data_IF_184270687793
#
_entry.id   IF_184270687793
#
_cell.length_a   1.000
_cell.length_b   1.000
_cell.length_c   1.000
_cell.angle_alpha   90.00
_cell.angle_beta   90.00
_cell.angle_gamma   90.00
#
_symmetry.space_group_name_H-M   'P 1'
#
loop_
_entity.id
_entity.type
_entity.pdbx_description
1 polymer ?
2 water ?
#
# COMPACT_ATOMS: atom_id res chain seq x y z
N UNK A 1 -2.79 12.03 -22.91
CA UNK A 1 -1.40 11.68 -22.69
C UNK A 1 -1.02 10.31 -23.21
N UNK A 2 0.27 9.95 -23.11
CA UNK A 2 0.76 8.64 -23.58
C UNK A 2 0.09 7.46 -22.81
N UNK A 3 -0.16 6.35 -23.50
CA UNK A 3 -0.70 5.14 -22.87
C UNK A 3 0.26 4.55 -21.79
N UNK A 4 1.59 4.76 -21.95
CA UNK A 4 2.60 4.31 -20.98
C UNK A 4 2.50 5.11 -19.66
N UNK A 5 1.85 6.28 -19.67
CA UNK A 5 1.64 7.13 -18.48
C UNK A 5 0.28 6.87 -17.79
N UNK A 6 -0.47 5.88 -18.25
CA UNK A 6 -1.75 5.52 -17.63
C UNK A 6 -1.53 4.81 -16.30
N UNK A 7 -2.56 4.81 -15.46
CA UNK A 7 -2.52 4.13 -14.16
C UNK A 7 -3.54 3.03 -14.14
N UNK A 8 -3.19 1.91 -13.47
CA UNK A 8 -4.09 0.77 -13.33
C UNK A 8 -4.59 0.69 -11.87
N UNK A 9 -5.81 1.18 -11.65
CA UNK A 9 -6.42 1.18 -10.33
C UNK A 9 -7.09 -0.15 -10.10
N UNK A 10 -6.84 -0.78 -8.95
CA UNK A 10 -7.51 -2.03 -8.56
C UNK A 10 -8.03 -1.87 -7.12
N UNK A 11 -9.11 -2.60 -6.81
CA UNK A 11 -9.62 -2.82 -5.46
C UNK A 11 -10.06 -4.28 -5.37
N UNK A 12 -9.59 -4.99 -4.33
CA UNK A 12 -9.94 -6.39 -4.08
C UNK A 12 -10.67 -6.49 -2.73
N UNK A 13 -11.58 -7.46 -2.62
CA UNK A 13 -12.28 -7.80 -1.37
C UNK A 13 -11.94 -9.25 -1.14
N UNK A 14 -11.50 -9.56 0.07
CA UNK A 14 -11.01 -10.88 0.40
C UNK A 14 -11.60 -11.39 1.69
N UNK A 15 -11.49 -12.70 1.92
CA UNK A 15 -12.07 -13.35 3.10
C UNK A 15 -11.35 -12.96 4.39
N UNK A 16 -10.09 -12.51 4.29
CA UNK A 16 -9.33 -12.05 5.45
C UNK A 16 -7.95 -11.56 5.09
N UNK A 17 -7.08 -11.41 6.10
CA UNK A 17 -5.71 -10.89 5.96
C UNK A 17 -4.65 -11.99 5.87
N UNK A 18 -5.00 -13.27 6.10
CA UNK A 18 -4.02 -14.37 6.08
C UNK A 18 -3.77 -14.83 4.65
N UNK A 19 -2.60 -14.50 4.10
CA UNK A 19 -2.21 -14.87 2.73
C UNK A 19 -2.17 -16.41 2.51
N UNK A 20 -1.93 -17.20 3.58
CA UNK A 20 -1.90 -18.67 3.44
C UNK A 20 -3.32 -19.28 3.33
N UNK A 21 -4.30 -18.78 4.09
CA UNK A 21 -5.67 -19.31 4.12
C UNK A 21 -6.69 -18.54 3.26
N UNK A 22 -6.70 -17.21 3.37
CA UNK A 22 -7.72 -16.40 2.70
C UNK A 22 -7.61 -16.32 1.20
N UNK A 23 -8.73 -15.97 0.56
CA UNK A 23 -8.89 -15.92 -0.88
C UNK A 23 -9.55 -14.64 -1.34
N UNK A 24 -9.40 -14.35 -2.65
CA UNK A 24 -10.00 -13.17 -3.26
C UNK A 24 -11.46 -13.50 -3.61
N UNK A 25 -12.42 -12.66 -3.14
CA UNK A 25 -13.85 -12.87 -3.39
C UNK A 25 -14.43 -11.83 -4.35
N UNK A 26 -13.81 -10.64 -4.47
CA UNK A 26 -14.27 -9.62 -5.43
C UNK A 26 -13.09 -8.85 -5.95
N UNK A 27 -13.19 -8.36 -7.20
CA UNK A 27 -12.11 -7.55 -7.77
C UNK A 27 -12.70 -6.57 -8.75
N UNK A 28 -12.07 -5.40 -8.87
CA UNK A 28 -12.45 -4.39 -9.86
C UNK A 28 -11.20 -3.73 -10.40
N UNK A 29 -11.30 -3.19 -11.61
CA UNK A 29 -10.18 -2.50 -12.22
C UNK A 29 -10.68 -1.27 -12.92
N UNK A 30 -9.88 -0.20 -12.91
CA UNK A 30 -10.23 1.05 -13.58
C UNK A 30 -8.95 1.69 -14.13
N UNK A 31 -8.99 2.30 -15.34
CA UNK A 31 -7.84 2.99 -15.91
C UNK A 31 -8.05 4.48 -15.89
N UNK A 32 -7.04 5.22 -15.38
CA UNK A 32 -7.00 6.65 -15.48
C UNK A 32 -5.73 7.03 -16.25
N UNK A 33 -5.68 8.26 -16.76
CA UNK A 33 -4.50 8.84 -17.35
C UNK A 33 -3.62 9.36 -16.20
N UNK A 34 -2.45 9.94 -16.53
CA UNK A 34 -1.50 10.45 -15.55
C UNK A 34 -2.07 11.49 -14.55
N UNK A 35 -3.06 12.27 -14.99
CA UNK A 35 -3.71 13.34 -14.25
C UNK A 35 -5.02 12.92 -13.62
N UNK A 36 -5.27 11.58 -13.46
CA UNK A 36 -6.46 11.08 -12.78
C UNK A 36 -7.78 11.29 -13.54
N UNK A 37 -7.70 11.60 -14.85
CA UNK A 37 -8.87 11.67 -15.72
C UNK A 37 -9.28 10.23 -16.01
N UNK A 38 -10.59 9.95 -15.93
CA UNK A 38 -11.19 8.61 -16.01
C UNK A 38 -11.12 8.13 -17.46
N UNK A 39 -10.45 7.00 -17.77
CA UNK A 39 -10.36 6.55 -19.16
C UNK A 39 -11.29 5.36 -19.45
N UNK A 40 -11.27 4.30 -18.63
CA UNK A 40 -12.08 3.13 -18.92
C UNK A 40 -12.29 2.27 -17.68
N UNK A 41 -13.54 1.85 -17.43
CA UNK A 41 -13.82 0.97 -16.30
C UNK A 41 -13.64 -0.47 -16.78
N UNK A 42 -12.94 -1.26 -15.99
CA UNK A 42 -12.70 -2.68 -16.26
C UNK A 42 -13.77 -3.54 -15.64
N UNK A 43 -13.60 -4.86 -15.65
CA UNK A 43 -14.62 -5.73 -15.06
C UNK A 43 -14.80 -5.53 -13.54
N UNK A 44 -16.00 -5.83 -13.03
CA UNK A 44 -16.26 -5.93 -11.58
C UNK A 44 -16.77 -7.35 -11.43
N UNK A 45 -15.93 -8.24 -10.91
CA UNK A 45 -16.21 -9.67 -10.82
C UNK A 45 -16.26 -10.16 -9.38
N UNK A 46 -17.28 -10.97 -9.06
CA UNK A 46 -17.43 -11.61 -7.74
C UNK A 46 -17.00 -13.05 -7.98
N UNK A 47 -15.96 -13.50 -7.27
CA UNK A 47 -15.31 -14.80 -7.47
C UNK A 47 -15.79 -15.83 -6.47
N UNK A 48 -16.13 -17.04 -6.95
CA UNK A 48 -16.61 -18.16 -6.13
C UNK A 48 -15.50 -18.68 -5.25
N UNK A 49 -15.82 -18.89 -3.97
CA UNK A 49 -14.93 -19.50 -2.98
C UNK A 49 -15.79 -20.42 -2.09
N UNK A 50 -15.20 -21.44 -1.42
CA UNK A 50 -16.03 -22.36 -0.62
C UNK A 50 -16.84 -21.76 0.54
N UNK A 51 -17.89 -22.47 0.96
CA UNK A 51 -18.73 -22.05 2.10
C UNK A 51 -17.94 -22.14 3.42
N UNK A 52 -17.05 -23.15 3.55
CA UNK A 52 -16.22 -23.31 4.76
C UNK A 52 -15.42 -22.04 4.99
N UNK A 53 -14.78 -21.52 3.92
CA UNK A 53 -13.99 -20.28 3.98
C UNK A 53 -14.87 -19.10 4.38
N UNK A 54 -16.07 -18.95 3.77
CA UNK A 54 -16.98 -17.85 4.08
C UNK A 54 -17.50 -17.85 5.53
N UNK A 55 -17.62 -19.03 6.17
CA UNK A 55 -18.09 -19.17 7.55
C UNK A 55 -16.95 -19.00 8.56
N UNK A 56 -15.70 -19.35 8.17
CA UNK A 56 -14.53 -19.20 9.03
C UNK A 56 -13.97 -17.74 9.06
N UNK A 57 -14.63 -16.78 8.36
CA UNK A 57 -14.21 -15.36 8.33
C UNK A 57 -14.37 -14.69 9.69
N UNK A 58 -13.61 -13.60 9.92
CA UNK A 58 -13.68 -12.84 11.17
C UNK A 58 -15.08 -12.23 11.34
N UNK A 59 -15.48 -11.97 12.60
CA UNK A 59 -16.80 -11.40 12.89
C UNK A 59 -17.00 -10.05 12.18
N UNK A 60 -15.91 -9.26 12.04
CA UNK A 60 -15.93 -7.99 11.31
C UNK A 60 -16.18 -8.29 9.82
N UNK A 61 -15.46 -9.29 9.28
CA UNK A 61 -15.59 -9.70 7.87
C UNK A 61 -16.99 -10.24 7.56
N UNK A 62 -17.52 -11.13 8.44
CA UNK A 62 -18.86 -11.71 8.28
C UNK A 62 -19.97 -10.64 8.17
N UNK A 63 -19.97 -9.63 9.06
CA UNK A 63 -21.01 -8.60 9.03
C UNK A 63 -20.86 -7.62 7.86
N UNK A 64 -19.64 -7.12 7.62
CA UNK A 64 -19.39 -6.14 6.56
C UNK A 64 -19.64 -6.69 5.14
N UNK A 65 -19.33 -7.99 4.89
CA UNK A 65 -19.59 -8.61 3.59
C UNK A 65 -21.08 -9.01 3.45
N UNK A 66 -21.77 -9.20 4.58
CA UNK A 66 -23.19 -9.50 4.61
C UNK A 66 -24.04 -8.28 4.28
N UNK A 67 -23.76 -7.12 4.91
CA UNK A 67 -24.54 -5.89 4.67
C UNK A 67 -24.30 -5.31 3.27
N UNK A 68 -23.07 -5.47 2.70
CA UNK A 68 -22.78 -5.02 1.33
C UNK A 68 -23.46 -5.93 0.29
N UNK A 69 -23.83 -7.14 0.71
CA UNK A 69 -24.48 -8.13 -0.13
C UNK A 69 -23.50 -8.97 -0.93
N UNK A 70 -22.22 -9.05 -0.47
CA UNK A 70 -21.18 -9.78 -1.18
C UNK A 70 -21.27 -11.27 -0.94
N UNK A 71 -21.31 -11.70 0.34
CA UNK A 71 -21.36 -13.14 0.70
C UNK A 71 -22.46 -13.89 -0.08
N UNK A 72 -23.63 -13.27 -0.27
CA UNK A 72 -24.72 -13.85 -1.06
C UNK A 72 -24.25 -14.06 -2.52
N UNK A 73 -23.66 -13.00 -3.13
CA UNK A 73 -23.16 -13.04 -4.50
C UNK A 73 -21.98 -14.00 -4.68
N UNK A 74 -21.14 -14.19 -3.64
CA UNK A 74 -20.01 -15.13 -3.71
C UNK A 74 -20.56 -16.55 -3.79
N UNK A 75 -21.63 -16.84 -3.01
CA UNK A 75 -22.25 -18.15 -2.97
C UNK A 75 -22.97 -18.53 -4.28
N UNK A 76 -23.52 -17.54 -5.02
CA UNK A 76 -24.19 -17.74 -6.31
C UNK A 76 -23.25 -17.58 -7.53
N UNK A 77 -21.92 -17.44 -7.31
CA UNK A 77 -20.97 -17.17 -8.40
C UNK A 77 -20.52 -18.40 -9.21
N UNK A 78 -20.39 -18.21 -10.54
CA UNK A 78 -19.86 -19.21 -11.48
C UNK A 78 -18.44 -18.80 -11.95
N UNK A 79 -17.92 -17.63 -11.49
CA UNK A 79 -16.61 -17.11 -11.89
C UNK A 79 -15.54 -17.75 -11.03
N UNK A 80 -14.55 -18.43 -11.66
CA UNK A 80 -13.41 -18.99 -10.93
C UNK A 80 -12.30 -17.93 -10.91
N UNK A 81 -11.29 -18.13 -10.05
CA UNK A 81 -10.12 -17.25 -9.93
C UNK A 81 -9.43 -17.11 -11.30
N UNK A 82 -9.16 -18.28 -11.95
CA UNK A 82 -8.51 -18.37 -13.25
C UNK A 82 -9.28 -17.58 -14.30
N UNK A 83 -10.63 -17.72 -14.34
CA UNK A 83 -11.48 -16.98 -15.27
C UNK A 83 -11.41 -15.46 -15.00
N UNK A 84 -11.39 -15.05 -13.72
CA UNK A 84 -11.29 -13.63 -13.34
C UNK A 84 -9.94 -13.05 -13.77
N UNK A 85 -8.85 -13.77 -13.51
CA UNK A 85 -7.51 -13.30 -13.94
C UNK A 85 -7.48 -13.11 -15.45
N UNK A 86 -8.06 -14.06 -16.22
CA UNK A 86 -8.11 -13.94 -17.68
C UNK A 86 -8.84 -12.66 -18.10
N UNK A 87 -9.97 -12.35 -17.43
CA UNK A 87 -10.73 -11.16 -17.74
C UNK A 87 -9.92 -9.87 -17.41
N UNK A 88 -9.34 -9.82 -16.20
CA UNK A 88 -8.56 -8.65 -15.76
C UNK A 88 -7.27 -8.47 -16.60
N UNK A 89 -6.54 -9.54 -16.86
CA UNK A 89 -5.33 -9.45 -17.69
C UNK A 89 -5.69 -8.99 -19.12
N UNK A 90 -6.75 -9.57 -19.75
CA UNK A 90 -7.18 -9.16 -21.11
C UNK A 90 -7.50 -7.69 -21.18
N UNK A 91 -8.26 -7.18 -20.19
CA UNK A 91 -8.61 -5.79 -20.14
C UNK A 91 -7.38 -4.90 -20.03
N UNK A 92 -6.49 -5.14 -19.08
CA UNK A 92 -5.28 -4.28 -18.97
C UNK A 92 -4.38 -4.36 -20.22
N UNK A 93 -4.32 -5.53 -20.89
CA UNK A 93 -3.50 -5.60 -22.13
C UNK A 93 -4.11 -4.71 -23.26
N UNK A 94 -5.43 -4.55 -23.28
CA UNK A 94 -6.11 -3.72 -24.28
C UNK A 94 -5.94 -2.23 -23.99
N UNK A 95 -5.65 -1.87 -22.74
CA UNK A 95 -5.57 -0.50 -22.25
C UNK A 95 -4.16 0.05 -22.04
N UNK A 96 -3.16 -0.81 -21.83
CA UNK A 96 -1.83 -0.31 -21.45
C UNK A 96 -0.70 -1.11 -22.11
N UNK A 97 0.46 -0.48 -22.35
CA UNK A 97 1.60 -1.23 -22.88
C UNK A 97 2.16 -2.15 -21.75
N UNK A 98 2.82 -3.26 -22.10
CA UNK A 98 3.28 -4.21 -21.06
C UNK A 98 4.35 -3.70 -20.12
N UNK A 99 4.19 -4.05 -18.85
CA UNK A 99 5.12 -3.78 -17.74
C UNK A 99 5.53 -2.35 -17.53
N UNK A 100 4.73 -1.36 -17.97
CA UNK A 100 5.06 0.08 -17.81
C UNK A 100 4.11 0.88 -16.90
N UNK A 101 2.93 0.40 -16.65
CA UNK A 101 1.93 1.15 -15.85
C UNK A 101 1.86 0.69 -14.39
N UNK A 102 1.75 1.63 -13.43
CA UNK A 102 1.71 1.22 -12.04
C UNK A 102 0.38 0.70 -11.57
N UNK A 103 0.42 -0.02 -10.47
CA UNK A 103 -0.76 -0.44 -9.73
C UNK A 103 -1.14 0.79 -8.86
N UNK A 104 -2.42 1.12 -8.78
CA UNK A 104 -2.86 2.24 -7.94
C UNK A 104 -4.03 1.85 -7.07
N UNK A 105 -4.10 2.41 -5.88
CA UNK A 105 -5.19 2.11 -4.95
C UNK A 105 -5.00 2.66 -3.56
N UNK A 106 -5.80 2.18 -2.61
CA UNK A 106 -5.77 2.57 -1.21
C UNK A 106 -5.23 1.39 -0.43
N UNK A 107 -4.10 1.54 0.29
CA UNK A 107 -3.43 0.44 1.01
C UNK A 107 -3.29 -0.74 0.04
N UNK A 108 -2.91 -0.43 -1.19
CA UNK A 108 -2.86 -1.40 -2.28
C UNK A 108 -1.73 -2.46 -2.11
N UNK A 109 -0.84 -2.29 -1.11
CA UNK A 109 0.16 -3.29 -0.72
C UNK A 109 -0.56 -4.61 -0.32
N UNK A 110 -1.69 -4.48 0.39
CA UNK A 110 -2.49 -5.62 0.83
C UNK A 110 -3.05 -6.39 -0.40
N UNK A 111 -3.61 -5.67 -1.39
CA UNK A 111 -4.14 -6.24 -2.64
C UNK A 111 -3.04 -6.88 -3.46
N UNK A 112 -1.86 -6.23 -3.53
CA UNK A 112 -0.70 -6.74 -4.26
C UNK A 112 -0.23 -8.08 -3.68
N UNK A 113 -0.30 -8.23 -2.36
CA UNK A 113 0.08 -9.49 -1.70
C UNK A 113 -0.78 -10.63 -2.29
N UNK A 114 -2.11 -10.43 -2.35
CA UNK A 114 -3.02 -11.42 -2.90
C UNK A 114 -2.91 -11.53 -4.45
N UNK A 115 -2.67 -10.40 -5.17
CA UNK A 115 -2.49 -10.46 -6.64
C UNK A 115 -1.19 -11.17 -6.99
N UNK A 116 -0.09 -10.91 -6.25
CA UNK A 116 1.21 -11.58 -6.50
C UNK A 116 1.10 -13.11 -6.41
N UNK A 117 0.33 -13.62 -5.44
CA UNK A 117 0.15 -15.05 -5.26
C UNK A 117 -0.86 -15.66 -6.24
N UNK A 118 -2.08 -15.10 -6.26
CA UNK A 118 -3.23 -15.64 -7.01
C UNK A 118 -3.48 -15.08 -8.43
N UNK A 119 -2.90 -13.95 -8.82
CA UNK A 119 -3.04 -13.41 -10.18
C UNK A 119 -1.67 -12.95 -10.67
N UNK A 120 -0.66 -13.83 -10.67
CA UNK A 120 0.70 -13.42 -11.09
C UNK A 120 0.84 -12.95 -12.54
N UNK A 121 0.03 -13.46 -13.49
CA UNK A 121 0.10 -13.02 -14.90
C UNK A 121 -0.41 -11.60 -15.05
N UNK A 122 -1.53 -11.27 -14.36
CA UNK A 122 -2.03 -9.90 -14.31
C UNK A 122 -0.89 -8.97 -13.78
N UNK A 123 -0.21 -9.38 -12.71
CA UNK A 123 0.83 -8.55 -12.11
C UNK A 123 2.06 -8.34 -13.00
N UNK A 124 2.37 -9.31 -13.88
CA UNK A 124 3.49 -9.20 -14.83
C UNK A 124 3.18 -8.14 -15.88
N UNK A 125 1.87 -7.86 -16.18
CA UNK A 125 1.54 -6.80 -17.11
C UNK A 125 1.83 -5.42 -16.50
N UNK A 126 1.90 -5.32 -15.16
CA UNK A 126 2.12 -4.04 -14.49
C UNK A 126 3.58 -3.73 -14.20
N UNK A 127 3.94 -2.44 -14.16
CA UNK A 127 5.32 -2.06 -13.78
C UNK A 127 5.49 -2.32 -12.26
N UNK A 128 6.73 -2.22 -11.75
CA UNK A 128 7.02 -2.38 -10.33
C UNK A 128 6.44 -1.22 -9.47
N UNK A 129 6.30 -0.02 -10.04
CA UNK A 129 5.80 1.13 -9.28
C UNK A 129 4.38 0.93 -8.70
N UNK A 130 4.13 1.53 -7.54
CA UNK A 130 2.84 1.54 -6.85
C UNK A 130 2.49 3.01 -6.53
N UNK A 131 1.22 3.37 -6.72
CA UNK A 131 0.72 4.68 -6.30
C UNK A 131 -0.29 4.34 -5.22
N UNK A 132 0.02 4.69 -3.97
CA UNK A 132 -0.86 4.36 -2.85
C UNK A 132 -1.46 5.64 -2.29
N UNK A 133 -2.76 5.79 -2.47
CA UNK A 133 -3.48 6.98 -2.00
C UNK A 133 -3.37 7.16 -0.52
N UNK A 134 -3.29 6.05 0.24
CA UNK A 134 -3.19 6.11 1.70
C UNK A 134 -1.88 6.75 2.19
N UNK A 135 -0.75 6.69 1.42
CA UNK A 135 0.49 7.40 1.83
C UNK A 135 0.17 8.90 1.81
N UNK A 136 -0.58 9.36 0.75
CA UNK A 136 -0.92 10.78 0.62
C UNK A 136 -1.87 11.17 1.73
N UNK A 137 -2.85 10.31 2.06
CA UNK A 137 -3.77 10.50 3.17
C UNK A 137 -3.01 10.77 4.49
N UNK A 138 -2.01 9.93 4.82
CA UNK A 138 -1.22 10.09 6.07
C UNK A 138 -0.44 11.40 6.11
N UNK A 139 0.14 11.80 4.99
CA UNK A 139 0.85 13.07 4.88
C UNK A 139 -0.14 14.27 4.93
N UNK A 140 -1.34 14.13 4.35
CA UNK A 140 -2.35 15.20 4.41
C UNK A 140 -2.78 15.45 5.84
N UNK A 141 -3.04 14.39 6.59
CA UNK A 141 -3.49 14.49 7.99
C UNK A 141 -2.45 15.21 8.87
N UNK A 142 -1.18 14.98 8.60
CA UNK A 142 -0.10 15.60 9.37
C UNK A 142 0.20 17.02 8.91
N UNK A 143 0.50 17.17 7.64
CA UNK A 143 0.96 18.44 7.08
C UNK A 143 -0.10 19.44 6.68
N UNK A 144 -1.36 18.98 6.40
CA UNK A 144 -2.45 19.85 5.96
C UNK A 144 -3.72 19.51 6.74
N UNK A 145 -3.67 19.63 8.08
CA UNK A 145 -4.84 19.23 8.91
C UNK A 145 -6.14 19.93 8.56
N UNK A 146 -6.08 21.19 8.14
CA UNK A 146 -7.25 21.98 7.77
C UNK A 146 -7.90 21.41 6.48
N UNK A 147 -7.09 21.07 5.46
CA UNK A 147 -7.61 20.50 4.22
C UNK A 147 -8.09 19.07 4.46
N UNK A 148 -7.44 18.32 5.38
CA UNK A 148 -7.86 16.96 5.72
C UNK A 148 -9.29 16.93 6.27
N UNK A 149 -9.65 17.92 7.10
CA UNK A 149 -11.00 18.03 7.68
C UNK A 149 -12.08 18.23 6.63
N UNK A 150 -11.81 19.01 5.58
CA UNK A 150 -12.80 19.31 4.52
C UNK A 150 -13.02 18.14 3.57
N UNK A 151 -12.10 17.15 3.53
CA UNK A 151 -12.27 16.05 2.58
C UNK A 151 -13.59 15.29 2.85
N UNK A 152 -14.23 14.72 1.82
CA UNK A 152 -15.46 13.99 2.08
C UNK A 152 -15.21 12.68 2.84
N UNK A 153 -16.19 12.29 3.64
CA UNK A 153 -16.17 10.97 4.27
C UNK A 153 -16.32 9.90 3.15
N UNK A 154 -15.77 8.68 3.33
CA UNK A 154 -15.95 7.60 2.34
C UNK A 154 -17.34 6.96 2.48
N UNK A 155 -17.99 6.64 1.35
CA UNK A 155 -19.31 6.01 1.34
C UNK A 155 -19.26 4.57 1.81
N UNK A 156 -20.44 4.02 2.12
CA UNK A 156 -20.58 2.62 2.55
C UNK A 156 -20.19 1.68 1.38
N UNK A 157 -19.51 0.57 1.69
CA UNK A 157 -19.09 -0.40 0.69
C UNK A 157 -20.27 -0.97 -0.10
N UNK A 158 -20.14 -1.03 -1.44
CA UNK A 158 -21.12 -1.64 -2.33
C UNK A 158 -20.35 -2.71 -3.12
N UNK A 159 -19.64 -2.32 -4.19
CA UNK A 159 -18.79 -3.22 -4.96
C UNK A 159 -17.38 -2.60 -5.06
N UNK A 160 -16.41 -3.43 -5.44
CA UNK A 160 -15.01 -3.04 -5.57
C UNK A 160 -14.85 -1.85 -6.53
N UNK A 161 -15.65 -1.79 -7.60
CA UNK A 161 -15.58 -0.70 -8.60
C UNK A 161 -15.97 0.67 -7.98
N UNK A 162 -16.92 0.67 -7.02
CA UNK A 162 -17.28 1.91 -6.31
C UNK A 162 -16.17 2.32 -5.32
N UNK A 163 -15.45 1.32 -4.77
CA UNK A 163 -14.34 1.62 -3.85
C UNK A 163 -13.19 2.33 -4.59
N UNK A 164 -12.96 1.92 -5.86
CA UNK A 164 -11.92 2.51 -6.70
C UNK A 164 -12.27 3.92 -7.02
N UNK A 165 -13.57 4.17 -7.29
CA UNK A 165 -14.05 5.50 -7.57
C UNK A 165 -13.76 6.44 -6.39
N UNK A 166 -13.99 5.96 -5.15
CA UNK A 166 -13.75 6.75 -3.94
C UNK A 166 -12.25 6.99 -3.75
N UNK A 167 -11.42 6.01 -4.08
CA UNK A 167 -9.95 6.17 -4.01
C UNK A 167 -9.44 7.23 -4.99
N UNK A 168 -9.98 7.22 -6.25
CA UNK A 168 -9.62 8.22 -7.27
C UNK A 168 -10.04 9.61 -6.80
N UNK A 169 -11.32 9.74 -6.37
CA UNK A 169 -11.85 10.98 -5.82
C UNK A 169 -10.97 11.49 -4.68
N UNK A 170 -10.51 10.59 -3.81
CA UNK A 170 -9.64 10.97 -2.70
C UNK A 170 -8.29 11.52 -3.18
N UNK A 171 -7.65 10.86 -4.18
CA UNK A 171 -6.35 11.38 -4.63
C UNK A 171 -6.52 12.68 -5.42
N UNK A 172 -7.65 12.83 -6.17
CA UNK A 172 -7.95 14.07 -6.91
C UNK A 172 -8.11 15.18 -5.87
N UNK A 173 -8.82 14.91 -4.75
CA UNK A 173 -8.96 15.91 -3.66
C UNK A 173 -7.56 16.37 -3.18
N UNK A 174 -6.63 15.42 -2.94
CA UNK A 174 -5.27 15.79 -2.51
C UNK A 174 -4.56 16.62 -3.53
N UNK A 175 -4.62 16.24 -4.79
CA UNK A 175 -3.96 17.04 -5.83
C UNK A 175 -4.54 18.46 -5.84
N UNK A 176 -5.87 18.54 -5.80
CA UNK A 176 -6.56 19.83 -5.85
C UNK A 176 -6.31 20.74 -4.67
N UNK A 177 -5.99 20.18 -3.48
CA UNK A 177 -5.90 20.94 -2.23
C UNK A 177 -4.58 21.04 -1.53
N UNK A 178 -3.64 20.07 -1.68
CA UNK A 178 -2.37 20.10 -0.89
C UNK A 178 -1.11 20.06 -1.75
N UNK A 179 -1.25 19.93 -3.07
CA UNK A 179 -0.11 19.97 -3.98
C UNK A 179 -0.03 21.41 -4.50
N UNK A 180 1.19 21.88 -4.70
CA UNK A 180 1.63 23.22 -5.10
C UNK A 180 0.85 23.79 -6.29
N UNK B 1 -2.48 14.92 19.94
CA UNK B 1 -2.38 14.01 18.82
C UNK B 1 -0.99 13.94 18.20
N UNK B 2 0.01 14.67 18.75
CA UNK B 2 1.38 14.65 18.20
C UNK B 2 2.05 13.28 18.25
N UNK B 3 1.79 12.49 19.31
CA UNK B 3 2.42 11.15 19.46
C UNK B 3 1.89 10.14 18.41
N UNK B 4 0.58 10.16 18.15
CA UNK B 4 -0.06 9.28 17.16
C UNK B 4 0.36 9.62 15.72
N UNK B 5 0.84 10.87 15.49
CA UNK B 5 1.33 11.32 14.20
C UNK B 5 2.85 11.08 13.98
N UNK B 6 3.55 10.36 14.90
CA UNK B 6 4.96 10.00 14.71
C UNK B 6 5.01 8.89 13.64
N UNK B 7 6.19 8.57 13.10
CA UNK B 7 6.34 7.55 12.05
C UNK B 7 7.46 6.58 12.40
N UNK B 8 7.24 5.29 12.13
CA UNK B 8 8.21 4.23 12.38
C UNK B 8 8.90 3.89 11.06
N UNK B 9 10.08 4.44 10.83
CA UNK B 9 10.82 4.21 9.60
C UNK B 9 11.65 2.97 9.65
N UNK B 10 11.65 2.17 8.59
CA UNK B 10 12.47 0.98 8.51
C UNK B 10 13.03 0.85 7.11
N UNK B 11 14.08 0.04 6.99
CA UNK B 11 14.65 -0.38 5.72
C UNK B 11 15.19 -1.79 5.94
N UNK B 12 14.93 -2.70 5.00
CA UNK B 12 15.39 -4.07 5.10
C UNK B 12 16.07 -4.50 3.81
N UNK B 13 17.03 -5.43 3.93
CA UNK B 13 17.70 -6.08 2.79
C UNK B 13 17.38 -7.56 2.91
N UNK B 14 16.99 -8.19 1.81
CA UNK B 14 16.62 -9.62 1.78
C UNK B 14 17.42 -10.36 0.72
N UNK B 15 17.33 -11.71 0.71
CA UNK B 15 18.03 -12.55 -0.28
C UNK B 15 17.30 -12.54 -1.65
N UNK B 16 16.04 -12.12 -1.66
CA UNK B 16 15.22 -12.00 -2.87
C UNK B 16 13.86 -11.43 -2.55
N UNK B 17 12.85 -11.67 -3.42
CA UNK B 17 11.49 -11.15 -3.25
C UNK B 17 10.43 -12.21 -2.90
N UNK B 18 10.74 -13.53 -2.94
CA UNK B 18 9.76 -14.58 -2.61
C UNK B 18 9.59 -14.70 -1.08
N UNK B 19 8.38 -14.42 -0.57
CA UNK B 19 8.09 -14.49 0.88
C UNK B 19 8.32 -15.89 1.48
N UNK B 20 7.99 -16.97 0.74
CA UNK B 20 8.13 -18.34 1.24
C UNK B 20 9.59 -18.83 1.33
N UNK B 21 10.45 -18.45 0.37
CA UNK B 21 11.84 -18.90 0.36
C UNK B 21 12.88 -17.91 0.90
N UNK B 22 12.79 -16.60 0.56
CA UNK B 22 13.80 -15.62 0.96
C UNK B 22 13.72 -15.19 2.43
N UNK B 23 14.85 -14.62 2.94
CA UNK B 23 15.00 -14.21 4.34
C UNK B 23 15.52 -12.77 4.50
N UNK B 24 15.38 -12.22 5.72
CA UNK B 24 15.83 -10.88 6.09
C UNK B 24 17.33 -10.91 6.43
N UNK B 25 18.18 -10.20 5.63
CA UNK B 25 19.64 -10.11 5.81
C UNK B 25 19.98 -8.99 6.80
N UNK B 26 19.42 -7.79 6.57
CA UNK B 26 19.70 -6.60 7.35
C UNK B 26 18.42 -5.85 7.67
N UNK B 27 18.38 -5.11 8.78
CA UNK B 27 17.24 -4.29 9.16
C UNK B 27 17.71 -3.11 9.99
N UNK B 28 17.07 -1.95 9.81
CA UNK B 28 17.30 -0.74 10.59
C UNK B 28 15.95 -0.12 10.85
N UNK B 29 15.85 0.66 11.93
CA UNK B 29 14.60 1.32 12.29
C UNK B 29 14.94 2.62 13.02
N UNK B 30 14.12 3.66 12.81
CA UNK B 30 14.26 4.95 13.51
C UNK B 30 12.91 5.63 13.53
N UNK B 31 12.70 6.57 14.47
CA UNK B 31 11.41 7.26 14.64
C UNK B 31 11.58 8.72 14.29
N UNK B 32 10.64 9.26 13.49
CA UNK B 32 10.59 10.70 13.21
C UNK B 32 9.28 11.23 13.78
N UNK B 33 9.21 12.54 13.97
CA UNK B 33 7.93 13.13 14.36
C UNK B 33 7.12 13.33 13.04
N UNK B 34 5.93 13.93 13.13
CA UNK B 34 5.07 14.21 11.98
C UNK B 34 5.75 15.09 10.92
N UNK B 35 6.69 15.99 11.33
CA UNK B 35 7.45 16.87 10.42
C UNK B 35 8.82 16.29 10.00
N UNK B 36 9.00 14.97 10.16
CA UNK B 36 10.20 14.27 9.71
C UNK B 36 11.46 14.56 10.55
N UNK B 37 11.36 15.13 11.76
CA UNK B 37 12.55 15.31 12.60
C UNK B 37 12.87 13.96 13.28
N UNK B 38 14.09 13.43 13.11
CA UNK B 38 14.53 12.16 13.70
C UNK B 38 14.55 12.33 15.24
N UNK B 39 13.67 11.61 15.97
CA UNK B 39 13.57 11.64 17.43
C UNK B 39 14.51 10.64 18.11
N UNK B 40 14.77 9.48 17.47
CA UNK B 40 15.64 8.43 18.00
C UNK B 40 16.06 7.44 16.92
N UNK B 41 17.35 7.05 16.86
CA UNK B 41 17.86 6.06 15.89
C UNK B 41 17.96 4.69 16.55
N UNK B 42 17.43 3.66 15.90
CA UNK B 42 17.45 2.29 16.40
C UNK B 42 18.65 1.54 15.89
N UNK B 43 18.71 0.23 16.15
CA UNK B 43 19.88 -0.53 15.72
C UNK B 43 19.89 -0.89 14.25
N UNK B 44 21.07 -1.09 13.66
CA UNK B 44 21.26 -1.53 12.28
C UNK B 44 21.83 -2.95 12.38
N UNK B 45 20.93 -3.94 12.42
CA UNK B 45 21.29 -5.35 12.61
C UNK B 45 21.50 -6.16 11.33
N UNK B 46 22.56 -7.00 11.31
CA UNK B 46 22.87 -7.96 10.24
C UNK B 46 22.40 -9.30 10.83
N UNK B 47 21.48 -10.00 10.17
CA UNK B 47 20.86 -11.23 10.69
C UNK B 47 21.43 -12.49 10.03
N UNK B 78 26.58 -10.23 13.99
CA UNK B 78 25.38 -10.94 13.53
C UNK B 78 24.47 -11.32 14.74
N UNK B 79 23.17 -11.48 14.50
CA UNK B 79 22.16 -11.76 15.55
C UNK B 79 21.03 -12.63 14.95
N UNK B 80 20.11 -13.19 15.78
CA UNK B 80 18.98 -14.00 15.28
C UNK B 80 17.75 -13.13 15.06
N UNK B 81 16.87 -13.58 14.12
CA UNK B 81 15.61 -12.91 13.79
C UNK B 81 14.72 -12.63 15.01
N UNK B 82 14.54 -13.62 15.91
CA UNK B 82 13.68 -13.45 17.09
C UNK B 82 14.27 -12.46 18.10
N UNK B 83 15.62 -12.40 18.21
CA UNK B 83 16.29 -11.44 19.11
C UNK B 83 16.22 -10.07 18.44
N UNK B 84 16.47 -9.99 17.10
CA UNK B 84 16.34 -8.74 16.33
C UNK B 84 14.93 -8.15 16.52
N UNK B 85 13.90 -9.01 16.54
CA UNK B 85 12.52 -8.59 16.78
C UNK B 85 12.35 -8.03 18.19
N UNK B 86 13.01 -8.64 19.20
CA UNK B 86 12.94 -8.13 20.57
C UNK B 86 13.62 -6.76 20.66
N UNK B 87 14.77 -6.60 19.99
CA UNK B 87 15.50 -5.33 19.98
C UNK B 87 14.62 -4.22 19.36
N UNK B 88 14.05 -4.49 18.16
CA UNK B 88 13.19 -3.53 17.46
C UNK B 88 11.86 -3.25 18.17
N UNK B 89 11.20 -4.30 18.70
CA UNK B 89 9.93 -4.12 19.43
C UNK B 89 10.15 -3.31 20.71
N UNK B 90 11.30 -3.47 21.40
CA UNK B 90 11.61 -2.71 22.62
C UNK B 90 11.78 -1.23 22.28
N UNK B 91 12.50 -0.97 21.18
CA UNK B 91 12.76 0.37 20.67
C UNK B 91 11.46 1.11 20.30
N UNK B 92 10.56 0.51 19.49
CA UNK B 92 9.31 1.20 19.10
C UNK B 92 8.30 1.31 20.28
N UNK B 93 8.36 0.40 21.27
CA UNK B 93 7.45 0.46 22.42
C UNK B 93 7.77 1.66 23.34
N UNK B 94 9.04 2.10 23.40
CA UNK B 94 9.42 3.24 24.23
C UNK B 94 9.37 4.59 23.46
N UNK B 95 8.97 4.59 22.16
CA UNK B 95 8.91 5.80 21.31
C UNK B 95 7.50 6.16 20.80
N UNK B 96 6.65 5.17 20.48
CA UNK B 96 5.30 5.43 19.92
C UNK B 96 4.21 4.69 20.69
N UNK B 97 2.92 5.15 20.62
CA UNK B 97 1.85 4.40 21.30
C UNK B 97 1.38 3.21 20.44
N UNK B 98 0.97 2.05 21.03
CA UNK B 98 0.58 0.90 20.19
C UNK B 98 -0.66 1.07 19.26
N UNK B 99 -0.48 0.68 18.01
CA UNK B 99 -1.52 0.66 16.99
C UNK B 99 -1.85 1.99 16.33
N UNK B 100 -1.13 3.08 16.67
CA UNK B 100 -1.41 4.42 16.14
C UNK B 100 -0.43 4.91 15.06
N UNK B 101 0.86 4.47 15.08
CA UNK B 101 1.86 4.98 14.15
C UNK B 101 2.12 4.07 12.97
N UNK B 102 2.24 4.63 11.75
CA UNK B 102 2.47 3.78 10.59
C UNK B 102 3.94 3.43 10.36
N UNK B 103 4.14 2.37 9.62
CA UNK B 103 5.43 1.95 9.10
C UNK B 103 5.73 2.95 7.94
N UNK B 104 6.98 3.43 7.83
CA UNK B 104 7.37 4.39 6.80
C UNK B 104 8.69 3.96 6.17
N UNK B 105 8.83 4.20 4.89
CA UNK B 105 10.02 3.82 4.18
C UNK B 105 9.88 4.09 2.72
N UNK B 106 10.81 3.56 1.95
CA UNK B 106 10.86 3.73 0.51
C UNK B 106 10.66 2.34 -0.06
N UNK B 107 9.64 2.12 -0.91
CA UNK B 107 9.26 0.78 -1.42
C UNK B 107 9.13 -0.18 -0.19
N UNK B 108 8.41 0.31 0.82
CA UNK B 108 8.18 -0.36 2.08
C UNK B 108 7.08 -1.44 1.97
N UNK B 109 6.36 -1.53 0.81
CA UNK B 109 5.37 -2.59 0.58
C UNK B 109 6.03 -4.00 0.67
N UNK B 110 7.23 -4.15 0.08
CA UNK B 110 7.98 -5.40 0.12
C UNK B 110 8.50 -5.64 1.55
N UNK B 111 8.97 -4.58 2.23
CA UNK B 111 9.44 -4.68 3.62
C UNK B 111 8.29 -5.11 4.56
N UNK B 112 7.08 -4.55 4.39
CA UNK B 112 5.92 -4.88 5.20
C UNK B 112 5.53 -6.36 5.08
N UNK B 113 5.69 -6.95 3.88
CA UNK B 113 5.36 -8.36 3.63
C UNK B 113 6.24 -9.27 4.50
N UNK B 114 7.57 -9.08 4.42
CA UNK B 114 8.55 -9.82 5.22
C UNK B 114 8.36 -9.57 6.72
N UNK B 115 7.96 -8.36 7.11
CA UNK B 115 7.73 -8.02 8.52
C UNK B 115 6.47 -8.64 9.11
N UNK B 116 5.36 -8.70 8.35
CA UNK B 116 4.10 -9.29 8.84
C UNK B 116 4.28 -10.79 9.18
N UNK B 117 5.08 -11.47 8.37
CA UNK B 117 5.43 -12.88 8.52
C UNK B 117 6.46 -13.13 9.63
N UNK B 118 7.68 -12.55 9.47
CA UNK B 118 8.83 -12.79 10.33
C UNK B 118 8.90 -11.91 11.59
N UNK B 119 8.10 -10.83 11.72
CA UNK B 119 8.10 -9.98 12.93
C UNK B 119 6.66 -9.54 13.27
N UNK B 120 5.73 -10.50 13.52
CA UNK B 120 4.34 -10.13 13.78
C UNK B 120 4.04 -9.37 15.07
N UNK B 121 4.91 -9.45 16.09
CA UNK B 121 4.69 -8.70 17.35
C UNK B 121 5.07 -7.23 17.16
N UNK B 122 6.11 -6.95 16.33
CA UNK B 122 6.54 -5.59 15.94
C UNK B 122 5.39 -4.93 15.16
N UNK B 123 4.85 -5.63 14.14
CA UNK B 123 3.73 -5.13 13.32
C UNK B 123 2.43 -4.93 14.10
N UNK B 124 2.26 -5.65 15.23
CA UNK B 124 1.11 -5.46 16.12
C UNK B 124 1.20 -4.09 16.84
N UNK B 125 2.43 -3.55 17.01
CA UNK B 125 2.64 -2.23 17.62
C UNK B 125 2.32 -1.08 16.64
N UNK B 126 2.40 -1.33 15.32
CA UNK B 126 2.15 -0.31 14.30
C UNK B 126 0.71 -0.28 13.81
N UNK B 127 0.37 0.78 13.05
CA UNK B 127 -0.93 0.98 12.44
C UNK B 127 -0.97 0.13 11.14
N UNK B 128 -2.17 -0.13 10.60
CA UNK B 128 -2.32 -0.92 9.37
C UNK B 128 -1.84 -0.19 8.10
N UNK B 129 -1.96 1.17 8.04
CA UNK B 129 -1.47 1.92 6.87
C UNK B 129 0.03 2.12 6.94
N UNK B 130 0.64 2.37 5.78
CA UNK B 130 2.05 2.66 5.67
C UNK B 130 2.30 3.98 4.90
N UNK B 131 3.49 4.59 5.10
CA UNK B 131 3.90 5.81 4.40
C UNK B 131 5.04 5.39 3.49
N UNK B 132 4.79 5.32 2.20
CA UNK B 132 5.80 4.90 1.25
C UNK B 132 6.28 6.10 0.36
N UNK B 133 7.54 6.50 0.53
CA UNK B 133 8.15 7.63 -0.22
C UNK B 133 8.07 7.41 -1.75
N UNK B 134 8.10 6.14 -2.20
CA UNK B 134 8.00 5.83 -3.63
C UNK B 134 6.69 6.28 -4.27
N UNK B 135 5.58 6.37 -3.49
CA UNK B 135 4.32 6.92 -4.00
C UNK B 135 4.53 8.40 -4.32
N UNK B 136 5.19 9.16 -3.40
CA UNK B 136 5.40 10.60 -3.59
C UNK B 136 6.33 10.86 -4.76
N UNK B 137 7.37 10.04 -4.90
CA UNK B 137 8.32 10.16 -6.01
C UNK B 137 7.59 10.07 -7.34
N UNK B 138 6.68 9.11 -7.42
CA UNK B 138 5.91 8.84 -8.62
C UNK B 138 4.94 9.97 -8.96
N UNK B 139 4.32 10.59 -7.94
CA UNK B 139 3.45 11.73 -8.15
C UNK B 139 4.31 12.92 -8.56
N UNK B 140 5.53 13.07 -7.97
CA UNK B 140 6.47 14.13 -8.37
C UNK B 140 6.81 13.98 -9.84
N UNK B 141 7.21 12.76 -10.24
CA UNK B 141 7.59 12.45 -11.62
C UNK B 141 6.52 12.88 -12.62
N UNK B 142 5.23 12.56 -12.33
CA UNK B 142 4.13 12.87 -13.25
C UNK B 142 3.70 14.33 -13.23
N UNK B 143 3.38 14.81 -12.04
CA UNK B 143 2.79 16.13 -11.88
C UNK B 143 3.78 17.29 -11.79
N UNK B 144 5.06 17.01 -11.44
CA UNK B 144 6.10 18.04 -11.25
C UNK B 144 7.39 17.59 -11.96
N UNK B 145 7.35 17.43 -13.30
CA UNK B 145 8.54 16.94 -14.03
C UNK B 145 9.81 17.76 -13.84
N UNK B 146 9.69 19.07 -13.64
CA UNK B 146 10.86 19.91 -13.43
C UNK B 146 11.52 19.64 -12.08
N UNK B 147 10.71 19.57 -11.02
CA UNK B 147 11.21 19.31 -9.65
C UNK B 147 11.79 17.89 -9.61
N UNK B 148 11.14 16.96 -10.31
CA UNK B 148 11.61 15.61 -10.39
C UNK B 148 13.03 15.53 -10.97
N UNK B 149 13.37 16.32 -12.02
CA UNK B 149 14.71 16.28 -12.65
C UNK B 149 15.84 16.69 -11.71
N UNK B 150 15.59 17.59 -10.75
CA UNK B 150 16.63 17.98 -9.80
C UNK B 150 16.43 17.34 -8.40
N UNK B 151 15.55 16.33 -8.26
CA UNK B 151 15.35 15.68 -6.96
C UNK B 151 16.63 14.92 -6.56
N UNK B 152 16.98 14.86 -5.25
CA UNK B 152 18.20 14.13 -4.83
C UNK B 152 18.42 12.78 -5.50
N UNK B 157 23.40 2.50 -0.96
CA UNK B 157 23.80 2.69 0.44
C UNK B 157 24.61 1.47 0.97
N UNK B 158 25.59 1.73 1.84
CA UNK B 158 26.40 0.67 2.46
C UNK B 158 25.71 0.02 3.69
N UNK B 159 24.85 0.77 4.42
CA UNK B 159 24.05 0.29 5.56
C UNK B 159 22.58 0.56 5.33
N UNK B 160 21.71 -0.18 6.04
CA UNK B 160 20.27 -0.01 5.94
C UNK B 160 19.80 1.25 6.69
N UNK B 161 20.49 1.65 7.78
CA UNK B 161 20.14 2.87 8.52
C UNK B 161 20.44 4.13 7.69
N UNK B 162 21.49 4.08 6.88
CA UNK B 162 21.86 5.18 6.00
C UNK B 162 20.80 5.33 4.87
N UNK B 163 20.24 4.19 4.40
CA UNK B 163 19.18 4.17 3.39
C UNK B 163 17.93 4.91 3.92
N UNK B 164 17.58 4.72 5.22
CA UNK B 164 16.44 5.40 5.85
C UNK B 164 16.68 6.91 5.86
N UNK B 165 17.88 7.32 6.28
CA UNK B 165 18.26 8.74 6.35
C UNK B 165 18.09 9.44 4.99
N UNK B 166 18.49 8.78 3.91
CA UNK B 166 18.35 9.31 2.55
C UNK B 166 16.88 9.35 2.09
N UNK B 167 16.07 8.34 2.47
CA UNK B 167 14.64 8.33 2.15
C UNK B 167 13.89 9.50 2.83
N UNK B 168 14.27 9.87 4.06
CA UNK B 168 13.66 10.99 4.79
C UNK B 168 14.00 12.34 4.05
N UNK B 169 15.28 12.49 3.62
CA UNK B 169 15.72 13.66 2.89
C UNK B 169 15.01 13.73 1.54
N UNK B 170 14.72 12.56 0.91
CA UNK B 170 13.97 12.55 -0.34
C UNK B 170 12.55 13.05 -0.08
N UNK B 171 11.91 12.57 1.00
CA UNK B 171 10.53 12.98 1.33
C UNK B 171 10.50 14.46 1.68
N UNK B 172 11.48 14.94 2.46
CA UNK B 172 11.54 16.37 2.82
C UNK B 172 11.65 17.24 1.53
N UNK B 173 12.41 16.76 0.54
CA UNK B 173 12.56 17.46 -0.74
C UNK B 173 11.17 17.60 -1.40
N UNK B 174 10.35 16.53 -1.41
CA UNK B 174 9.03 16.60 -2.01
C UNK B 174 8.15 17.55 -1.25
N UNK B 175 8.19 17.52 0.10
CA UNK B 175 7.34 18.45 0.90
C UNK B 175 7.63 19.90 0.48
N UNK B 176 8.93 20.24 0.37
CA UNK B 176 9.36 21.59 0.03
C UNK B 176 9.12 21.98 -1.41
N UNK B 177 9.21 21.06 -2.35
CA UNK B 177 9.13 21.37 -3.76
C UNK B 177 7.81 21.07 -4.45
N UNK B 178 6.99 20.12 -3.98
CA UNK B 178 5.73 19.84 -4.71
C UNK B 178 4.46 20.01 -3.85
N UNK B 179 4.59 20.11 -2.50
CA UNK B 179 3.40 20.32 -1.64
C UNK B 179 3.17 21.82 -1.50
N UNK B 180 1.89 22.22 -1.30
CA UNK B 180 1.44 23.62 -1.27
C UNK B 180 2.18 24.51 -0.25
#
# INVERSE_FOLDING_TARGET
GAMAQRMVWVDLEMTGLDIEKDQIIEMACLITDSDLNILAEGPNLIIKQPDELLDSMSDWCKEHHGKSGLTKAVKESTITLQQAEYEFLSFVRQQTPPGLCPLAGNSVHEDKKFLDKYMPQFMKHLHYRIIDVSTVKELCRRWYPEEYEFAPKKAASHRALDDISESIKELQFYRNNIFK
GAMAQRMVWVDLEMTGLDIEKDQIIEMACLITDSDLNILAEGPNLIIKQPDELLDSMSDWCKEHHGKSGLTKAVKESTITLQQAEYEFLSFVRQQTPPGLCPLAGNSVHEDKKFLDKYMPQFMKHLHYRIIDVSTVKELCRRWYPEEYEFAPKKAASHRALDDISESIKELQFYRNNIFK
#
